data_IF_202941955243
#
_entry.id   IF_202941955243
#
_cell.length_a   1.000
_cell.length_b   1.000
_cell.length_c   1.000
_cell.angle_alpha   90.00
_cell.angle_beta   90.00
_cell.angle_gamma   90.00
#
_symmetry.space_group_name_H-M   'P 1'
#
loop_
_entity.id
_entity.type
_entity.pdbx_description
1 polymer ?
#
# COMPACT_ATOMS: atom_id res chain seq x y z
N UNK A 1 47.46 -18.56 -27.78
CA UNK A 1 46.32 -19.65 -29.10
C UNK A 1 45.69 -18.62 -28.95
N UNK A 2 45.60 -17.97 -29.98
CA UNK A 2 44.58 -18.24 -31.12
C UNK A 2 43.13 -18.81 -30.60
N UNK A 3 42.28 -17.79 -30.90
CA UNK A 3 41.68 -16.98 -31.85
C UNK A 3 40.38 -16.75 -32.00
N UNK A 4 39.72 -15.97 -33.06
CA UNK A 4 38.72 -15.78 -33.89
C UNK A 4 37.41 -15.14 -33.19
N UNK A 5 36.95 -13.87 -34.13
CA UNK A 5 35.76 -13.38 -34.18
C UNK A 5 34.87 -14.14 -35.56
N UNK A 6 33.74 -13.80 -35.24
CA UNK A 6 33.01 -13.41 -36.49
C UNK A 6 31.69 -13.00 -36.07
N UNK A 7 31.39 -11.00 -36.55
CA UNK A 7 30.64 -11.32 -38.07
C UNK A 7 28.97 -11.95 -38.46
N UNK A 8 28.12 -11.26 -38.72
CA UNK A 8 27.68 -9.89 -39.10
C UNK A 8 26.87 -10.15 -39.81
N UNK A 9 25.88 -9.20 -40.34
CA UNK A 9 25.11 -9.48 -41.58
C UNK A 9 23.62 -9.65 -41.62
N UNK A 10 22.62 -9.01 -42.32
CA UNK A 10 21.35 -9.23 -42.99
C UNK A 10 19.89 -7.99 -42.49
N UNK A 11 19.64 -7.03 -43.06
CA UNK A 11 19.66 -6.48 -44.49
C UNK A 11 18.05 -7.40 -44.71
N UNK A 12 17.00 -6.58 -45.05
CA UNK A 12 16.60 -5.94 -46.24
C UNK A 12 15.01 -5.84 -45.61
N UNK A 13 14.32 -4.89 -46.00
CA UNK A 13 13.60 -3.87 -47.24
C UNK A 13 12.34 -4.71 -47.20
N UNK A 14 11.62 -3.62 -47.42
CA UNK A 14 9.62 -3.54 -47.66
C UNK A 14 9.78 -2.07 -48.28
N UNK A 15 8.97 -1.77 -49.04
CA UNK A 15 9.00 -0.47 -49.62
C UNK A 15 7.23 -0.42 -50.26
N UNK A 16 6.56 0.43 -49.87
CA UNK A 16 5.34 1.61 -50.45
C UNK A 16 4.71 0.43 -51.56
N UNK A 17 3.31 0.68 -51.02
CA UNK A 17 2.22 0.70 -51.67
C UNK A 17 0.94 1.99 -51.73
N UNK A 18 1.47 2.96 -52.88
CA UNK A 18 0.48 3.94 -52.53
C UNK A 18 -0.85 3.65 -53.42
N UNK A 19 -1.79 4.18 -52.92
CA UNK A 19 -3.11 3.97 -53.37
C UNK A 19 -3.44 5.18 -53.73
N UNK A 20 -3.35 6.09 -55.14
CA UNK A 20 -4.30 7.02 -54.57
C UNK A 20 -5.54 6.99 -55.75
N UNK A 21 -6.69 7.36 -55.06
CA UNK A 21 -8.07 7.23 -55.60
C UNK A 21 -8.78 8.59 -54.85
N UNK A 22 -9.17 8.87 -55.88
CA UNK A 22 -9.78 10.59 -56.37
C UNK A 22 -11.44 9.73 -56.63
N UNK A 23 -11.85 10.29 -55.16
CA UNK A 23 -13.80 10.39 -55.39
C UNK A 23 -14.07 11.65 -55.03
N UNK A 24 -14.69 12.28 -56.40
CA UNK A 24 -15.93 13.38 -55.51
C UNK A 24 -16.67 13.29 -55.41
N UNK A 25 -17.10 13.46 -53.55
CA UNK A 25 -18.41 12.68 -53.18
C UNK A 25 -18.99 13.92 -51.94
N UNK A 26 -19.88 14.52 -51.65
CA UNK A 26 -20.28 15.44 -51.13
C UNK A 26 -19.89 15.38 -49.80
N UNK A 27 -19.79 16.62 -49.61
CA UNK A 27 -19.27 16.63 -47.72
C UNK A 27 -20.89 16.34 -47.08
N UNK A 28 -20.66 14.90 -45.99
CA UNK A 28 -21.16 15.36 -45.06
C UNK A 28 -20.49 14.90 -43.62
N UNK A 29 -20.70 15.87 -42.55
CA UNK A 29 -19.34 16.10 -41.38
C UNK A 29 -19.66 14.96 -41.00
N UNK A 30 -18.77 13.73 -40.86
CA UNK A 30 -18.80 12.19 -40.09
C UNK A 30 -19.28 13.11 -38.48
N UNK A 31 -20.08 12.44 -37.62
CA UNK A 31 -20.49 12.73 -36.26
C UNK A 31 -18.84 13.08 -35.41
N UNK A 32 -18.87 14.11 -34.72
CA UNK A 32 -18.22 14.47 -33.71
C UNK A 32 -17.60 12.73 -33.20
N UNK A 33 -15.97 12.63 -33.33
CA UNK A 33 -15.70 11.13 -32.74
C UNK A 33 -15.53 12.01 -31.25
N UNK A 34 -16.75 10.70 -31.02
CA UNK A 34 -16.58 11.01 -29.14
C UNK A 34 -15.19 11.12 -28.72
N UNK A 35 -15.18 11.99 -28.06
CA UNK A 35 -14.26 12.56 -26.89
C UNK A 35 -13.27 10.95 -26.60
N UNK A 36 -12.49 10.83 -26.22
CA UNK A 36 -12.07 9.98 -26.10
C UNK A 36 -12.29 9.89 -24.38
N UNK A 37 -12.99 9.00 -24.14
CA UNK A 37 -12.85 8.73 -22.68
C UNK A 37 -12.54 8.14 -21.72
N UNK A 38 -10.95 9.16 -20.91
CA UNK A 38 -10.67 9.22 -19.92
C UNK A 38 -10.18 7.73 -19.11
N UNK A 39 -9.45 7.05 -19.53
CA UNK A 39 -9.39 5.61 -18.97
C UNK A 39 -10.09 6.34 -17.51
N UNK A 40 -10.34 5.33 -16.33
CA UNK A 40 -10.59 5.74 -14.93
C UNK A 40 -9.15 5.66 -14.33
N UNK A 41 -8.82 6.23 -13.19
CA UNK A 41 -7.75 5.97 -12.67
C UNK A 41 -7.24 5.18 -12.00
N UNK A 42 -6.45 5.14 -11.36
CA UNK A 42 -5.72 3.67 -10.60
C UNK A 42 -6.77 3.44 -9.74
N UNK A 43 -7.32 2.66 -8.89
CA UNK A 43 -8.07 2.35 -7.62
C UNK A 43 -7.42 2.92 -6.32
N UNK A 44 -8.70 3.13 -5.18
CA UNK A 44 -7.71 3.58 -4.25
C UNK A 44 -6.80 2.33 -3.59
N UNK A 45 -6.29 2.33 -3.07
CA UNK A 45 -5.07 1.35 -2.16
C UNK A 45 -4.61 0.84 -2.73
N UNK A 46 -3.84 1.11 -4.48
CA UNK A 46 -2.99 0.70 -4.96
C UNK A 46 -1.82 1.23 -5.38
N UNK A 47 -0.78 1.22 -5.17
CA UNK A 47 0.63 1.95 -5.39
C UNK A 47 0.44 3.35 -5.51
N UNK A 48 0.15 3.44 -6.63
CA UNK A 48 -0.15 4.61 -7.49
C UNK A 48 -1.25 5.29 -7.12
N UNK A 49 -2.06 5.08 -6.10
CA UNK A 49 -3.29 5.59 -5.29
C UNK A 49 -3.72 5.30 -4.13
N UNK A 50 -2.17 5.50 -3.42
CA UNK A 50 -2.24 4.82 -1.71
C UNK A 50 -3.59 5.43 -1.31
N UNK A 51 -4.28 4.58 -0.04
CA UNK A 51 -5.05 4.32 0.81
C UNK A 51 -5.42 5.65 1.80
N UNK A 52 -5.94 6.73 1.94
CA UNK A 52 -5.59 7.75 2.80
C UNK A 52 -6.41 7.53 4.34
N UNK A 53 -5.30 7.45 5.39
CA UNK A 53 -5.97 7.27 6.61
C UNK A 53 -5.75 8.68 7.06
N UNK A 54 -6.85 9.39 7.20
CA UNK A 54 -6.76 10.91 7.78
C UNK A 54 -7.01 11.49 9.38
N UNK A 55 -5.71 11.79 9.75
CA UNK A 55 -6.61 12.25 11.53
C UNK A 55 -8.72 12.84 11.08
N UNK A 56 -8.98 12.01 12.09
CA UNK A 56 -10.68 12.16 11.98
C UNK A 56 -10.64 13.49 13.55
N UNK A 57 -10.76 15.03 13.25
CA UNK A 57 -10.79 15.55 14.15
C UNK A 57 -11.79 16.03 14.97
N UNK A 58 -13.20 15.42 14.62
CA UNK A 58 -14.36 14.90 15.32
C UNK A 58 -15.75 15.76 14.54
N UNK A 59 -14.83 16.82 13.99
CA UNK A 59 -15.13 17.83 13.18
C UNK A 59 -15.77 17.34 11.33
N UNK A 60 -14.86 16.85 10.88
CA UNK A 60 -14.74 16.19 9.43
C UNK A 60 -16.14 14.82 9.59
N UNK A 61 -17.22 15.05 8.92
CA UNK A 61 -18.16 14.60 8.47
C UNK A 61 -17.72 13.14 7.88
N UNK A 62 -17.29 12.01 7.64
CA UNK A 62 -17.02 10.84 7.08
C UNK A 62 -17.84 10.77 5.94
N UNK A 63 -17.22 10.82 4.43
CA UNK A 63 -18.32 10.33 3.19
C UNK A 63 -19.09 9.38 3.55
N UNK A 64 -20.19 9.07 4.27
CA UNK A 64 -21.25 7.85 3.86
C UNK A 64 -21.30 7.45 5.33
N UNK A 65 -21.64 7.88 6.36
CA UNK A 65 -21.52 7.83 7.66
C UNK A 65 -22.72 7.74 7.80
N UNK A 66 -23.59 7.65 7.60
CA UNK A 66 -25.27 7.63 8.26
C UNK A 66 -25.21 7.64 10.21
N UNK A 67 -25.47 8.37 10.23
CA UNK A 67 -25.80 8.64 11.92
C UNK A 67 -26.97 7.80 12.19
N UNK A 68 -26.28 6.63 12.59
CA UNK A 68 -27.54 5.56 13.29
C UNK A 68 -26.38 4.36 13.03
N UNK A 69 -25.57 3.85 13.72
CA UNK A 69 -24.92 2.81 13.81
C UNK A 69 -24.65 2.37 15.53
N UNK A 70 -25.79 1.89 16.25
CA UNK A 70 -25.75 1.30 17.09
C UNK A 70 -24.32 0.44 17.20
N UNK A 71 -23.04 0.78 18.14
CA UNK A 71 -22.03 0.04 18.54
C UNK A 71 -22.63 -1.77 18.76
N UNK A 72 -23.13 -2.67 17.85
CA UNK A 72 -23.14 -3.90 18.63
C UNK A 72 -22.66 -5.27 17.55
N UNK A 73 -21.76 -5.81 17.94
CA UNK A 73 -21.37 -7.28 17.09
C UNK A 73 -20.81 -7.14 15.96
N UNK A 74 -19.80 -7.78 15.22
CA UNK A 74 -19.19 -7.99 14.20
C UNK A 74 -17.47 -8.25 14.46
N UNK A 75 -17.32 -7.27 15.63
CA UNK A 75 -15.27 -7.65 15.51
C UNK A 75 -15.61 -8.33 16.13
N UNK A 76 -14.21 -9.84 15.33
CA UNK A 76 -14.08 -10.22 16.11
C UNK A 76 -12.70 -10.22 17.27
N UNK A 77 -12.27 -9.00 17.13
CA UNK A 77 -10.80 -8.34 17.08
C UNK A 77 -11.47 -7.29 18.88
N UNK A 78 -11.66 -7.94 19.98
CA UNK A 78 -11.44 -7.16 21.19
C UNK A 78 -9.73 -7.37 20.97
N UNK A 79 -9.28 -6.10 21.19
CA UNK A 79 -7.65 -5.94 21.07
C UNK A 79 -7.30 -6.69 22.16
N UNK A 80 -6.36 -7.58 21.77
CA UNK A 80 -5.51 -8.09 22.95
C UNK A 80 -5.33 -7.21 24.07
N UNK A 81 -5.35 -7.18 25.20
CA UNK A 81 -5.22 -6.31 26.83
C UNK A 81 -3.75 -5.02 26.23
N UNK A 82 -3.99 -4.21 26.43
CA UNK A 82 -3.55 -2.87 26.38
C UNK A 82 -1.67 -3.78 26.19
N UNK A 83 -1.15 -3.10 24.83
CA UNK A 83 0.20 -3.73 24.63
C UNK A 83 1.32 -3.31 25.53
N UNK A 84 1.13 -4.41 26.25
CA UNK A 84 2.26 -4.10 27.11
C UNK A 84 3.17 -2.93 27.28
N UNK A 85 3.61 -2.05 27.67
CA UNK A 85 4.36 -0.36 27.80
C UNK A 85 5.71 -1.34 27.05
N UNK A 86 5.52 -1.20 25.25
CA UNK A 86 6.67 -2.03 25.15
C UNK A 86 7.47 -0.51 24.99
N UNK A 87 8.71 -0.90 25.73
CA UNK A 87 9.86 0.37 24.87
C UNK A 87 10.12 0.49 23.69
N UNK A 88 10.32 1.54 23.83
CA UNK A 88 10.50 2.23 22.03
C UNK A 88 11.82 1.55 21.12
N UNK A 89 12.17 0.34 21.91
CA UNK A 89 13.56 -0.05 21.49
C UNK A 89 12.70 -0.94 20.42
N UNK A 90 11.90 -1.29 20.67
CA UNK A 90 10.87 -2.36 19.39
C UNK A 90 10.43 -1.48 18.31
N UNK A 91 10.45 -0.55 18.63
CA UNK A 91 9.48 0.52 17.21
C UNK A 91 10.22 0.66 16.08
N UNK A 92 9.92 1.06 14.96
CA UNK A 92 10.22 1.30 14.17
C UNK A 92 9.99 2.67 13.26
N UNK A 93 10.76 3.48 13.78
CA UNK A 93 10.83 4.89 13.29
C UNK A 93 11.45 5.38 11.65
N UNK A 94 10.50 6.01 11.51
CA UNK A 94 10.73 6.63 9.99
C UNK A 94 10.82 7.90 9.71
N UNK A 95 11.39 8.93 9.89
CA UNK A 95 10.94 10.60 9.53
C UNK A 95 9.80 10.86 10.78
N UNK A 96 8.52 11.62 10.33
CA UNK A 96 7.87 11.88 11.89
C UNK A 96 6.81 10.23 11.81
N UNK A 97 7.16 8.86 11.39
CA UNK A 97 6.17 7.91 11.07
C UNK A 97 6.80 6.92 12.32
N UNK A 98 6.29 6.34 13.17
CA UNK A 98 6.39 5.17 14.37
C UNK A 98 5.32 4.01 14.23
N UNK A 99 6.13 2.97 14.08
CA UNK A 99 5.43 2.07 14.00
C UNK A 99 5.70 1.16 14.74
N UNK A 100 4.48 0.79 15.88
CA UNK A 100 4.88 0.45 17.14
C UNK A 100 5.03 -1.32 17.56
N UNK A 101 6.06 -1.48 17.99
CA UNK A 101 6.72 -2.81 18.42
C UNK A 101 6.65 -3.90 16.93
N UNK A 102 6.94 -3.36 16.02
CA UNK A 102 7.49 -4.28 14.76
C UNK A 102 8.69 -4.81 14.89
N UNK A 103 9.75 -4.48 15.60
CA UNK A 103 11.17 -5.11 16.15
C UNK A 103 10.88 -6.21 16.62
N UNK A 104 10.31 -6.26 17.63
CA UNK A 104 9.57 -7.30 18.29
C UNK A 104 9.05 -8.64 17.85
N UNK A 105 8.72 -8.55 16.79
CA UNK A 105 7.82 -9.47 15.82
C UNK A 105 8.82 -10.57 15.58
N UNK A 106 9.93 -10.91 15.32
CA UNK A 106 10.93 -11.04 14.52
C UNK A 106 11.03 -12.11 15.85
N UNK A 107 11.41 -12.29 17.48
CA UNK A 107 11.05 -13.32 18.27
C UNK A 107 10.09 -13.45 18.55
N UNK A 108 9.09 -12.74 19.01
CA UNK A 108 7.45 -12.89 19.35
C UNK A 108 7.09 -14.23 18.79
N UNK A 109 5.69 -14.59 20.27
CA UNK A 109 4.85 -15.63 19.75
C UNK A 109 3.47 -15.03 18.36
N UNK A 110 3.37 -15.27 17.60
CA UNK A 110 2.70 -15.04 16.38
C UNK A 110 0.95 -15.20 17.28
N UNK A 111 0.36 -15.80 17.91
CA UNK A 111 -0.59 -15.94 18.88
C UNK A 111 -0.99 -14.32 19.67
N UNK A 112 0.18 -14.22 20.84
CA UNK A 112 0.25 -13.31 20.87
C UNK A 112 -0.04 -11.66 20.35
N UNK A 113 0.07 -11.34 19.22
CA UNK A 113 0.14 -10.62 18.52
C UNK A 113 -0.87 -10.43 17.16
N UNK A 114 -1.17 -11.68 17.02
CA UNK A 114 -2.07 -11.75 15.35
C UNK A 114 -3.55 -12.69 15.81
N UNK A 115 -4.47 -12.63 14.50
CA UNK A 115 -5.41 -13.39 14.52
C UNK A 115 -5.21 -13.92 13.18
N UNK A 116 -5.59 -15.14 13.30
CA UNK A 116 -5.21 -16.12 12.02
C UNK A 116 -6.95 -16.67 11.76
N UNK A 117 -7.12 -15.96 10.08
CA UNK A 117 -8.44 -16.73 9.48
C UNK A 117 -8.33 -17.66 8.39
N UNK A 118 -8.86 -17.92 7.28
CA UNK A 118 -8.53 -18.74 6.00
C UNK A 118 -7.49 -17.84 5.08
N UNK A 119 -7.26 -16.41 5.23
CA UNK A 119 -6.40 -15.83 4.46
C UNK A 119 -5.03 -15.79 4.59
N UNK A 120 -4.71 -15.46 6.25
CA UNK A 120 -3.67 -15.61 6.55
C UNK A 120 -3.65 -14.67 7.88
N UNK A 121 -2.26 -14.16 8.41
CA UNK A 121 -2.27 -13.47 9.83
C UNK A 121 -2.58 -12.41 9.86
N UNK A 122 -3.64 -11.62 10.57
CA UNK A 122 -3.64 -10.51 10.92
C UNK A 122 -2.73 -9.60 12.41
N UNK A 123 -2.03 -8.93 11.96
CA UNK A 123 -1.13 -8.57 13.36
C UNK A 123 -1.41 -7.39 13.74
N UNK A 124 -1.93 -6.94 14.78
CA UNK A 124 -2.54 -5.61 15.02
C UNK A 124 -1.05 -4.65 15.40
N UNK A 125 -1.43 -3.44 14.67
CA UNK A 125 -0.43 -2.54 14.62
C UNK A 125 -0.40 -1.07 15.19
N UNK A 126 -0.08 -0.49 16.02
CA UNK A 126 -0.28 1.13 16.15
C UNK A 126 0.61 1.88 15.16
N UNK A 127 0.49 2.65 14.35
CA UNK A 127 1.02 3.53 13.82
C UNK A 127 0.81 4.68 14.39
N UNK A 128 1.86 5.71 14.84
CA UNK A 128 1.85 6.88 14.85
C UNK A 128 2.56 8.17 13.89
N UNK A 129 2.02 9.26 13.87
CA UNK A 129 2.48 10.35 12.77
C UNK A 129 2.24 11.79 13.80
N UNK A 130 3.74 12.19 13.63
CA UNK A 130 3.75 13.68 14.72
C UNK A 130 2.77 14.64 13.50
N UNK A 131 2.34 15.72 14.50
CA UNK A 131 1.55 16.70 14.26
C UNK A 131 2.25 16.95 12.78
N UNK A 132 1.32 17.76 11.87
CA UNK A 132 1.37 18.39 10.54
C UNK A 132 2.23 17.28 9.48
N UNK A 133 2.35 15.86 9.71
CA UNK A 133 3.21 14.80 9.02
C UNK A 133 1.89 13.93 8.06
N UNK A 134 2.71 13.68 7.14
CA UNK A 134 2.00 12.83 6.25
C UNK A 134 3.03 11.62 5.54
N UNK A 135 3.08 10.45 5.35
CA UNK A 135 3.53 9.31 5.59
C UNK A 135 2.85 8.43 4.42
N UNK A 136 3.67 7.97 3.06
CA UNK A 136 3.46 6.75 2.92
C UNK A 136 3.86 5.82 2.70
N UNK A 137 3.40 4.75 3.36
CA UNK A 137 3.92 3.43 3.57
C UNK A 137 3.66 2.27 2.57
N UNK A 138 4.64 2.09 1.29
CA UNK A 138 4.15 0.83 0.74
C UNK A 138 4.27 -0.03 0.65
N UNK A 139 4.03 -1.83 0.59
CA UNK A 139 4.99 -3.11 0.38
C UNK A 139 6.01 -2.92 -0.51
N UNK A 140 7.15 -3.40 -0.27
CA UNK A 140 7.86 -4.07 -1.45
C UNK A 140 7.44 -4.61 -2.62
N UNK A 141 7.74 -4.55 -3.68
CA UNK A 141 7.05 -5.07 -4.58
C UNK A 141 7.48 -6.96 -4.34
N UNK A 142 8.24 -7.14 -3.75
CA UNK A 142 8.51 -8.78 -4.14
C UNK A 142 7.36 -9.30 -2.85
N UNK A 143 6.74 -8.73 -2.06
CA UNK A 143 5.97 -8.83 -0.87
C UNK A 143 4.24 -8.52 -1.41
N UNK A 144 3.99 -7.66 -2.00
CA UNK A 144 2.61 -6.96 -2.45
C UNK A 144 1.68 -8.17 -3.06
N UNK A 145 1.79 -9.53 -2.83
CA UNK A 145 1.24 -10.25 -3.78
C UNK A 145 0.84 -11.23 -2.31
N UNK A 146 1.69 -11.06 -0.53
CA UNK A 146 1.36 -11.80 0.09
C UNK A 146 1.16 -10.75 1.41
N UNK A 147 1.43 -9.53 1.41
CA UNK A 147 1.10 -8.58 2.62
C UNK A 147 0.25 -7.51 1.77
N UNK A 148 -0.11 -6.81 2.95
CA UNK A 148 -0.87 -5.73 2.81
C UNK A 148 -1.30 -4.80 4.39
N UNK A 149 -1.45 -4.29 4.11
CA UNK A 149 -2.02 -2.64 5.20
C UNK A 149 -3.41 -2.67 5.23
N UNK A 150 -3.97 -2.83 7.03
CA UNK A 150 -5.51 -3.01 7.01
C UNK A 150 -5.32 -1.92 7.85
N UNK A 151 -5.69 -0.51 7.04
CA UNK A 151 -5.66 0.76 8.49
C UNK A 151 -6.84 1.40 7.02
N UNK A 152 -7.82 2.56 7.84
CA UNK A 152 -8.36 3.06 7.18
C UNK A 152 -10.06 2.94 8.03
N UNK A 153 -10.00 2.36 8.86
CA UNK A 153 -11.33 2.62 9.96
C UNK A 153 -12.89 2.03 9.52
N UNK A 154 -13.14 1.09 8.34
CA UNK A 154 -14.17 0.61 7.53
C UNK A 154 -13.89 -0.77 7.40
N UNK A 155 -15.41 -1.63 7.82
CA UNK A 155 -15.71 -3.03 7.96
C UNK A 155 -15.32 -4.22 6.76
N UNK A 156 -15.22 -3.09 5.68
CA UNK A 156 -14.78 -4.23 4.87
C UNK A 156 -13.83 -3.79 3.84
N UNK A 157 -13.10 -3.24 4.54
CA UNK A 157 -11.73 -3.17 3.97
C UNK A 157 -10.31 -3.67 3.72
N UNK A 158 -9.92 -4.37 2.55
CA UNK A 158 -9.24 -5.52 2.61
C UNK A 158 -7.92 -4.76 2.18
N UNK A 159 -6.82 -5.76 2.32
CA UNK A 159 -5.14 -5.82 2.92
C UNK A 159 -4.78 -4.84 1.40
N UNK A 160 -4.11 -3.61 1.52
CA UNK A 160 -3.95 -2.77 0.70
C UNK A 160 -2.52 -2.35 0.39
N UNK A 161 -1.71 -2.38 -0.68
CA UNK A 161 -0.66 -2.44 -1.16
C UNK A 161 0.28 -1.23 -1.14
N UNK A 162 -0.35 -0.14 -0.71
CA UNK A 162 -0.17 0.93 -0.32
C UNK A 162 -1.10 2.01 0.63
N UNK A 163 -0.56 3.00 1.86
CA UNK A 163 -1.33 3.28 2.96
C UNK A 163 -0.74 4.75 2.78
N UNK A 164 -1.25 6.02 2.75
CA UNK A 164 -0.68 6.97 3.58
C UNK A 164 -1.73 7.67 4.83
N UNK A 165 -0.75 7.57 5.59
CA UNK A 165 -1.29 8.27 7.34
C UNK A 165 -1.04 9.95 7.21
N UNK A 166 -1.94 10.57 7.51
CA UNK A 166 -2.29 11.70 7.93
C UNK A 166 -2.77 12.59 8.93
N UNK A 167 -1.52 13.22 9.56
CA UNK A 167 -1.65 13.49 10.97
C UNK A 167 -2.32 15.04 11.16
N UNK A 168 -2.72 15.05 12.29
CA UNK A 168 -4.01 16.17 12.66
C UNK A 168 -2.86 17.64 12.37
N UNK A 169 -3.32 19.20 12.21
CA UNK A 169 -2.21 19.52 12.23
C UNK A 169 -1.63 20.04 13.22
N UNK A 170 -2.17 20.10 14.21
CA UNK A 170 -1.67 20.49 15.33
C UNK A 170 -1.39 19.55 16.36
N UNK A 171 -1.67 18.01 15.91
CA UNK A 171 -1.28 17.12 17.21
C UNK A 171 -0.80 16.17 16.49
N UNK A 172 -0.12 15.28 17.63
CA UNK A 172 0.67 13.63 16.84
C UNK A 172 -0.73 12.70 17.22
N UNK A 173 -1.16 11.99 15.89
CA UNK A 173 -2.07 11.35 15.77
C UNK A 173 -1.51 9.58 14.89
N UNK A 174 -2.59 8.95 16.64
CA UNK A 174 -2.20 7.66 16.38
C UNK A 174 -3.17 6.81 15.56
N UNK A 175 -2.65 5.87 14.70
CA UNK A 175 -3.77 4.96 13.73
C UNK A 175 -3.85 3.44 14.31
N UNK A 176 -4.63 3.04 14.60
CA UNK A 176 -4.66 1.43 14.77
C UNK A 176 -5.18 0.56 13.81
N UNK A 177 -4.90 -0.13 12.96
CA UNK A 177 -4.49 -1.05 12.10
C UNK A 177 -3.62 -2.53 12.22
N UNK A 178 -4.00 -3.50 11.04
CA UNK A 178 -3.16 -4.63 11.18
C UNK A 178 -2.07 -4.64 10.00
N UNK A 179 -1.38 -5.27 9.94
CA UNK A 179 -0.63 -5.95 8.87
C UNK A 179 -0.95 -7.47 8.54
N UNK A 180 -1.40 -7.77 7.56
CA UNK A 180 -2.25 -8.63 6.93
C UNK A 180 -0.67 -9.64 6.31
N UNK A 181 -0.42 -10.94 6.44
CA UNK A 181 0.93 -11.84 5.66
C UNK A 181 -0.44 -13.45 6.04
N UNK A 182 -0.18 -13.54 4.22
CA UNK A 182 -0.67 -14.54 4.10
C UNK A 182 -0.03 -15.93 4.23
N UNK A 183 -0.84 -16.74 4.28
CA UNK A 183 -0.13 -18.22 4.70
C UNK A 183 0.13 -18.41 5.93
N UNK A 184 1.06 -19.06 5.95
CA UNK A 184 1.49 -19.04 7.84
C UNK A 184 2.01 -17.65 8.65
N UNK A 185 1.30 -16.92 7.84
CA UNK A 185 2.25 -15.54 8.31
C UNK A 185 3.63 -14.77 8.41
N UNK A 186 5.02 -15.71 8.29
CA UNK A 186 5.72 -15.43 8.54
C UNK A 186 6.46 -15.16 7.63
N UNK A 187 6.90 -14.48 7.16
CA UNK A 187 7.93 -13.54 6.35
C UNK A 187 8.83 -12.31 6.65
N UNK A 188 9.49 -11.76 5.61
CA UNK A 188 10.51 -11.03 5.89
C UNK A 188 9.80 -9.88 4.92
N UNK A 189 8.97 -8.89 5.02
CA UNK A 189 8.42 -7.67 4.65
C UNK A 189 9.17 -6.49 4.40
N UNK A 190 9.59 -6.00 3.10
CA UNK A 190 10.52 -5.13 2.80
C UNK A 190 8.83 -3.43 2.84
N UNK A 191 9.27 -2.29 3.41
CA UNK A 191 8.28 -1.43 3.67
C UNK A 191 9.29 -0.29 3.03
N UNK A 192 8.72 0.66 2.08
CA UNK A 192 9.40 1.54 1.10
C UNK A 192 8.18 2.89 1.94
N UNK A 193 8.99 3.81 3.34
CA UNK A 193 7.89 4.50 3.78
C UNK A 193 8.87 5.80 3.18
N UNK A 194 7.56 6.58 2.58
CA UNK A 194 7.72 7.99 1.97
C UNK A 194 7.75 9.40 3.19
N UNK A 195 8.16 10.12 3.86
CA UNK A 195 7.58 11.18 4.47
C UNK A 195 7.70 12.40 2.94
N UNK A 196 5.96 12.63 3.15
CA UNK A 196 5.59 13.71 2.37
C UNK A 196 6.72 13.17 0.84
N UNK A 197 7.09 14.48 -0.46
CA UNK A 197 8.16 14.57 -0.83
C UNK A 197 9.47 14.35 -0.93
N UNK A 198 10.07 13.48 0.38
CA UNK A 198 11.04 13.17 0.21
C UNK A 198 12.11 12.17 -0.33
N UNK A 199 12.71 11.17 -0.53
CA UNK A 199 13.02 9.55 -1.11
C UNK A 199 12.87 8.88 0.07
N UNK A 200 12.00 7.75 -0.73
CA UNK A 200 11.49 6.56 0.12
C UNK A 200 13.04 6.10 1.09
N UNK A 201 12.37 5.80 2.47
CA UNK A 201 13.45 5.23 3.29
C UNK A 201 13.05 3.45 3.25
N UNK A 202 14.00 2.49 2.81
CA UNK A 202 13.48 1.05 2.82
C UNK A 202 14.06 0.41 4.38
N UNK A 203 12.64 0.07 4.72
CA UNK A 203 12.94 -1.11 6.35
C UNK A 203 13.01 -2.11 5.58
N UNK A 204 13.34 -3.54 6.51
CA UNK A 204 12.92 -4.90 6.04
C UNK A 204 11.89 -5.41 7.95
N UNK A 205 10.57 -5.52 7.78
CA UNK A 205 9.96 -5.95 8.86
C UNK A 205 10.68 -7.68 8.89
N UNK A 206 10.44 -8.08 9.97
CA UNK A 206 10.40 -9.49 10.45
C UNK A 206 8.89 -10.28 10.95
N UNK A 207 8.22 -10.44 10.38
CA UNK A 207 7.01 -11.58 10.76
C UNK A 207 7.28 -12.65 11.12
N UNK A 208 7.69 -12.74 12.47
CA UNK A 208 8.23 -14.32 13.16
C UNK A 208 8.76 -15.20 12.18
N UNK A 209 9.66 -14.56 11.50
CA UNK A 209 10.61 -15.23 10.67
C UNK A 209 11.67 -15.53 11.31
N UNK A 210 12.66 -14.99 12.07
CA UNK A 210 13.77 -14.55 13.12
C UNK A 210 14.63 -13.29 12.38
N UNK A 211 15.37 -13.74 11.60
CA UNK A 211 16.26 -12.84 11.03
C UNK A 211 16.22 -12.78 9.83
N UNK A 212 16.05 -11.49 9.06
CA UNK A 212 15.68 -11.11 7.98
C UNK A 212 17.33 -10.52 6.66
N UNK A 213 17.15 -10.37 5.94
CA UNK A 213 18.26 -10.01 4.81
C UNK A 213 18.13 -8.37 4.98
N UNK A 214 19.03 -8.01 5.02
CA UNK A 214 19.66 -6.71 5.15
C UNK A 214 19.23 -5.77 3.60
#
# INVERSE_FOLDING_TARGET
MSGRAWQAAGVTGGALLLIAGCTWGAHKDPPAAADPSEAPGPPVGSVEHPRPVDCVDGTTPLPGQEAGSTATAGRPWSPPGSPSSHSGRDDVTVGPLTLQGLRGLAAGDQNAHGVHNSDGWHYLIGASVRDGGSVTVTIGTEQRARAGLEFGGGQSMGPAPAVTFSACADAATSFLGAFFVAGDGRACVPLDIRPSDAAPQRVVISFFHGECPA
#
